data_IF_011853039291
#
_entry.id   IF_011853039291
#
_cell.length_a   1.000
_cell.length_b   1.000
_cell.length_c   1.000
_cell.angle_alpha   90.00
_cell.angle_beta   90.00
_cell.angle_gamma   90.00
#
_symmetry.space_group_name_H-M   'P 1'
#
loop_
_entity.id
_entity.type
_entity.pdbx_description
1 polymer ?
#
# COMPACT_ATOMS: atom_id res chain seq x y z
N UNK A 1 22.18 1.16 -29.26
CA UNK A 1 21.07 1.88 -28.39
C UNK A 1 20.83 0.99 -27.33
N UNK A 2 20.42 0.75 -25.87
CA UNK A 2 20.18 -0.38 -25.07
C UNK A 2 18.74 0.07 -25.27
N UNK A 3 18.17 -1.33 -25.72
CA UNK A 3 16.46 -1.05 -25.73
C UNK A 3 16.36 -1.09 -23.87
N UNK A 4 15.28 -0.68 -23.36
CA UNK A 4 14.79 -1.16 -22.21
C UNK A 4 13.96 -2.40 -22.17
N UNK A 5 13.74 -2.85 -21.08
CA UNK A 5 12.85 -3.82 -21.64
C UNK A 5 11.25 -3.62 -21.70
N UNK A 6 10.14 -4.54 -22.14
CA UNK A 6 8.94 -3.40 -22.80
C UNK A 6 8.33 -3.48 -21.25
N UNK A 7 8.34 -3.99 -20.23
CA UNK A 7 7.68 -3.78 -19.10
C UNK A 7 7.74 -2.87 -18.75
N UNK A 8 9.36 -2.10 -18.79
CA UNK A 8 10.01 -1.01 -17.97
C UNK A 8 9.50 0.36 -19.09
N UNK A 9 9.04 0.13 -20.23
CA UNK A 9 8.80 0.77 -21.08
C UNK A 9 6.99 1.44 -21.04
N UNK A 10 6.40 0.11 -20.68
CA UNK A 10 4.99 0.30 -20.61
C UNK A 10 4.74 1.18 -18.87
N UNK A 11 5.66 1.49 -18.32
CA UNK A 11 5.60 2.23 -17.07
C UNK A 11 5.18 4.06 -17.11
N UNK A 12 4.59 4.40 -16.52
CA UNK A 12 4.65 6.26 -16.58
C UNK A 12 5.67 6.69 -15.74
N UNK A 13 6.11 7.90 -16.30
CA UNK A 13 6.77 8.40 -14.91
C UNK A 13 6.15 8.86 -14.42
N UNK A 14 7.14 8.87 -12.75
CA UNK A 14 5.89 9.40 -11.23
C UNK A 14 5.61 10.71 -11.71
N UNK A 15 4.48 11.03 -11.73
CA UNK A 15 4.05 12.46 -11.39
C UNK A 15 4.15 13.19 -9.91
N UNK A 16 4.37 12.37 -9.28
CA UNK A 16 4.38 13.17 -8.14
C UNK A 16 6.26 13.66 -7.91
N UNK A 17 6.69 12.73 -8.43
CA UNK A 17 8.19 13.26 -8.80
C UNK A 17 8.31 14.42 -9.85
N UNK A 18 8.04 14.23 -10.75
CA UNK A 18 7.83 15.05 -11.87
C UNK A 18 7.77 16.91 -11.34
N UNK A 19 6.30 16.59 -10.78
CA UNK A 19 6.07 17.81 -9.99
C UNK A 19 6.87 18.47 -8.97
N UNK A 20 7.38 17.45 -8.18
CA UNK A 20 8.34 18.18 -6.70
C UNK A 20 9.76 18.90 -7.82
N UNK A 21 9.90 17.91 -9.09
CA UNK A 21 11.12 18.63 -9.58
C UNK A 21 10.75 19.88 -10.17
N UNK A 22 9.64 19.99 -10.79
CA UNK A 22 9.40 21.01 -11.17
C UNK A 22 9.20 21.97 -10.31
N UNK A 23 8.63 22.32 -9.37
CA UNK A 23 8.78 22.88 -8.32
C UNK A 23 10.06 23.56 -7.58
N UNK A 24 10.91 22.50 -7.55
CA UNK A 24 12.68 22.73 -6.55
C UNK A 24 12.96 23.73 -7.61
N UNK A 25 12.68 23.17 -9.54
CA UNK A 25 13.41 24.00 -10.52
C UNK A 25 12.85 25.57 -10.43
N UNK A 26 11.27 25.72 -10.33
CA UNK A 26 10.64 26.91 -9.69
C UNK A 26 11.42 27.77 -8.46
N UNK A 27 11.67 27.19 -7.74
CA UNK A 27 12.28 27.83 -6.38
C UNK A 27 13.71 28.47 -6.53
N UNK A 28 14.42 27.13 -7.78
CA UNK A 28 15.96 27.89 -7.51
C UNK A 28 15.69 28.93 -8.48
N UNK A 29 14.95 29.49 -9.56
CA UNK A 29 14.46 30.52 -10.15
C UNK A 29 14.56 31.55 -9.81
N UNK A 30 14.09 31.66 -8.44
CA UNK A 30 13.57 32.89 -7.24
C UNK A 30 11.94 32.79 -7.19
N UNK A 31 11.03 31.76 -8.06
CA UNK A 31 9.91 32.20 -7.83
C UNK A 31 9.38 31.45 -6.49
N UNK A 32 8.13 32.21 -5.93
CA UNK A 32 7.45 31.26 -4.32
C UNK A 32 6.35 30.75 -4.97
N UNK A 33 6.79 29.35 -4.55
CA UNK A 33 6.06 28.62 -4.98
C UNK A 33 5.36 27.74 -3.66
N UNK A 34 4.53 27.58 -3.53
CA UNK A 34 3.59 26.50 -2.59
C UNK A 34 3.59 25.17 -2.98
N UNK A 35 4.28 24.22 -2.58
CA UNK A 35 4.27 22.93 -3.12
C UNK A 35 3.24 21.98 -1.64
N UNK A 36 2.46 21.21 -3.24
CA UNK A 36 1.13 20.51 -2.22
C UNK A 36 1.31 19.25 -3.15
N UNK A 37 2.19 18.72 -3.53
CA UNK A 37 2.54 16.97 -4.50
C UNK A 37 3.06 16.58 -3.63
N UNK A 38 3.78 17.02 -2.68
CA UNK A 38 4.49 15.89 -1.67
C UNK A 38 3.81 16.03 0.17
N UNK A 39 3.15 14.66 0.16
CA UNK A 39 3.30 14.91 1.65
C UNK A 39 4.13 13.94 2.54
N UNK A 40 4.23 14.42 3.93
CA UNK A 40 5.32 13.96 4.59
C UNK A 40 5.14 14.51 5.91
N UNK A 41 5.67 13.65 6.39
CA UNK A 41 4.93 13.86 8.41
C UNK A 41 6.02 15.35 8.81
N UNK A 42 5.24 15.81 9.19
CA UNK A 42 6.58 17.78 9.79
C UNK A 42 6.96 17.33 11.02
N UNK A 43 6.99 16.25 11.22
CA UNK A 43 7.42 15.35 13.22
C UNK A 43 8.90 14.91 12.27
N UNK A 44 9.62 14.86 13.21
CA UNK A 44 11.29 14.93 12.94
C UNK A 44 11.04 12.72 14.05
N UNK A 45 11.75 11.89 13.51
CA UNK A 45 12.06 10.82 14.24
C UNK A 45 12.43 10.66 15.64
N UNK A 46 11.22 10.41 16.19
CA UNK A 46 11.56 10.51 17.79
C UNK A 46 12.93 9.82 18.17
N UNK A 47 13.50 10.33 19.38
CA UNK A 47 14.75 10.47 19.42
C UNK A 47 15.01 9.41 20.57
N UNK A 48 14.57 8.74 21.27
CA UNK A 48 14.37 7.17 21.63
C UNK A 48 14.57 5.73 20.21
N UNK A 49 13.66 6.39 19.38
CA UNK A 49 14.17 5.48 17.57
C UNK A 49 15.55 5.95 17.08
N UNK A 50 15.85 7.17 17.22
CA UNK A 50 17.37 7.68 16.73
C UNK A 50 18.39 7.19 17.37
N UNK A 51 18.33 6.88 18.53
CA UNK A 51 19.26 6.73 19.71
C UNK A 51 19.10 4.84 19.84
N UNK A 52 18.44 3.98 19.53
CA UNK A 52 18.12 3.02 18.87
C UNK A 52 19.14 2.23 17.88
N UNK A 53 18.96 3.44 16.41
CA UNK A 53 19.61 2.94 15.36
C UNK A 53 21.05 3.53 15.55
N UNK A 54 21.43 4.40 16.33
CA UNK A 54 22.74 4.55 16.58
C UNK A 54 23.40 3.31 17.27
N UNK A 55 22.55 2.98 18.53
CA UNK A 55 23.16 1.78 18.56
C UNK A 55 23.21 0.25 18.51
N UNK A 56 21.90 0.37 17.38
CA UNK A 56 22.64 -0.82 16.15
C UNK A 56 23.76 -0.84 15.10
N UNK A 57 24.34 0.20 15.13
CA UNK A 57 25.17 0.43 14.51
C UNK A 57 26.16 0.19 15.17
N UNK A 58 26.45 0.51 16.43
CA UNK A 58 27.32 0.50 17.19
C UNK A 58 28.01 -1.42 17.19
N UNK A 59 26.13 -1.48 17.77
CA UNK A 59 26.37 -3.43 18.12
C UNK A 59 26.40 -3.86 16.92
N UNK A 60 27.03 -3.25 15.66
CA UNK A 60 26.94 -4.28 14.64
C UNK A 60 26.58 -4.66 14.05
N UNK A 61 25.24 -4.36 13.81
CA UNK A 61 24.18 -4.69 13.00
C UNK A 61 24.11 -4.19 11.39
N UNK A 62 24.96 -4.45 10.30
CA UNK A 62 25.69 -4.77 9.63
C UNK A 62 25.63 -5.77 8.69
N UNK A 63 25.69 -6.89 9.32
CA UNK A 63 25.95 -8.28 8.36
C UNK A 63 24.42 -8.54 7.94
N UNK A 64 24.62 -9.63 7.31
CA UNK A 64 23.35 -10.15 6.69
C UNK A 64 22.36 -10.56 7.68
N UNK A 65 21.31 -9.68 7.26
CA UNK A 65 19.66 -10.12 8.35
C UNK A 65 19.22 -11.50 7.69
N UNK A 66 18.62 -12.31 8.44
CA UNK A 66 17.28 -13.16 7.62
C UNK A 66 16.71 -12.48 6.85
N UNK A 67 16.47 -13.31 5.79
CA UNK A 67 15.40 -12.78 4.61
C UNK A 67 13.98 -12.01 5.08
N UNK A 68 13.31 -12.88 5.54
CA UNK A 68 12.11 -12.12 6.28
C UNK A 68 12.57 -11.09 7.24
N UNK A 69 13.11 -10.46 7.40
CA UNK A 69 13.61 -9.78 8.70
C UNK A 69 14.59 -10.36 9.97
N UNK A 70 14.81 -9.59 10.90
CA UNK A 70 15.04 -9.57 12.08
C UNK A 70 14.11 -10.45 12.99
N UNK A 71 14.11 -11.50 13.77
CA UNK A 71 13.11 -12.38 14.65
C UNK A 71 12.27 -11.40 15.30
N UNK A 72 12.82 -10.84 16.36
CA UNK A 72 12.70 -9.98 17.37
C UNK A 72 11.70 -8.56 16.57
N UNK A 73 11.99 -8.40 15.52
CA UNK A 73 11.36 -7.12 14.46
C UNK A 73 9.89 -7.96 14.47
N UNK A 74 10.08 -9.54 13.78
CA UNK A 74 8.81 -9.52 13.46
C UNK A 74 7.69 -10.38 14.77
N UNK A 75 7.94 -10.74 15.60
CA UNK A 75 7.58 -11.03 17.03
C UNK A 75 6.90 -9.65 17.06
N UNK A 76 7.71 -8.43 17.32
CA UNK A 76 6.97 -7.30 17.89
C UNK A 76 5.87 -7.07 16.74
N UNK A 77 6.07 -7.30 15.46
CA UNK A 77 4.94 -6.77 14.47
C UNK A 77 3.84 -7.59 14.75
N UNK A 78 4.32 -9.15 15.25
CA UNK A 78 2.82 -10.12 15.58
C UNK A 78 1.89 -9.51 16.42
N UNK A 79 3.14 -9.46 18.07
CA UNK A 79 2.25 -8.40 19.33
C UNK A 79 1.76 -7.47 18.93
N UNK A 80 2.08 -5.61 18.06
CA UNK A 80 1.09 -5.15 17.12
C UNK A 80 0.24 -5.78 17.10
N UNK A 81 0.01 -6.32 16.03
CA UNK A 81 -1.15 -7.09 15.27
C UNK A 81 -2.21 -7.64 16.10
N UNK A 82 -2.14 -8.65 17.14
CA UNK A 82 -2.40 -8.85 18.26
C UNK A 82 -3.38 -7.52 18.81
N UNK A 83 -2.58 -7.09 19.22
CA UNK A 83 -3.01 -5.70 20.31
C UNK A 83 -3.58 -5.09 19.72
N UNK A 84 -3.79 -4.62 18.45
CA UNK A 84 -4.07 -2.92 18.29
C UNK A 84 -5.12 -3.62 17.09
N UNK A 85 -4.59 -4.16 16.48
CA UNK A 85 -5.74 -4.89 14.98
C UNK A 85 -6.33 -6.29 15.53
N UNK A 86 -6.37 -6.61 16.62
CA UNK A 86 -7.28 -7.97 16.67
C UNK A 86 -6.51 -9.06 16.19
N UNK A 87 -5.51 -9.07 15.34
CA UNK A 87 -5.14 -10.34 14.02
C UNK A 87 -4.10 -10.93 14.76
N UNK A 88 -4.41 -12.43 14.75
CA UNK A 88 -3.56 -13.09 15.41
C UNK A 88 -2.45 -14.01 13.92
N UNK A 89 -1.17 -13.65 13.69
CA UNK A 89 -0.14 -14.15 12.83
C UNK A 89 0.86 -14.61 14.01
N UNK A 90 1.42 -15.77 12.81
CA UNK A 90 2.82 -16.16 13.58
C UNK A 90 4.16 -15.28 13.06
N UNK A 91 5.22 -15.50 13.77
CA UNK A 91 6.75 -14.81 12.78
C UNK A 91 6.49 -15.61 11.72
N UNK A 92 6.29 -16.56 11.24
CA UNK A 92 6.78 -17.37 10.01
C UNK A 92 5.92 -16.43 8.75
N UNK A 93 4.53 -15.98 9.39
CA UNK A 93 3.75 -15.22 8.57
C UNK A 93 4.12 -13.60 7.66
N UNK A 94 4.80 -13.19 8.74
CA UNK A 94 5.90 -11.70 8.38
C UNK A 94 6.72 -11.47 7.70
N UNK A 95 7.14 -10.74 6.92
CA UNK A 95 8.41 -10.41 5.89
C UNK A 95 8.02 -9.09 6.47
N UNK A 96 9.61 -8.62 6.41
CA UNK A 96 9.92 -7.35 6.71
C UNK A 96 10.28 -6.34 4.95
N UNK A 97 10.31 -5.24 4.87
CA UNK A 97 10.71 -5.02 3.45
C UNK A 97 11.02 -3.13 3.74
N UNK A 98 11.62 -2.79 3.12
CA UNK A 98 12.06 -1.20 2.99
C UNK A 98 11.03 -0.52 2.64
N UNK A 99 9.87 -0.10 3.36
CA UNK A 99 8.75 0.30 3.46
C UNK A 99 7.69 -0.15 2.28
N UNK A 100 6.29 0.12 2.90
CA UNK A 100 5.55 -0.75 2.54
C UNK A 100 5.53 -0.16 0.68
N UNK A 101 5.69 0.41 -0.56
CA UNK A 101 6.56 0.37 -1.57
C UNK A 101 6.72 -1.06 -1.45
N UNK A 102 7.49 -1.87 -1.30
CA UNK A 102 8.61 -2.09 -1.48
C UNK A 102 7.92 -3.64 -1.22
N UNK A 103 6.83 -4.28 -0.12
CA UNK A 103 6.14 -5.01 0.11
C UNK A 103 4.75 -5.09 -0.70
N UNK A 104 4.33 -4.05 -1.05
CA UNK A 104 2.85 -3.93 -2.23
C UNK A 104 3.56 -4.53 -3.29
N UNK A 105 4.34 -3.85 -4.08
CA UNK A 105 5.59 -4.61 -4.89
C UNK A 105 5.75 -6.19 -5.18
N UNK A 106 5.95 -6.63 -3.95
CA UNK A 106 6.77 -7.84 -3.68
C UNK A 106 5.60 -8.87 -3.65
N UNK A 107 4.30 -8.32 -3.19
CA UNK A 107 3.36 -8.89 -3.43
C UNK A 107 2.59 -9.09 -4.47
N UNK A 108 2.51 -8.32 -5.51
CA UNK A 108 1.87 -8.24 -6.76
C UNK A 108 2.82 -9.70 -7.62
N UNK A 109 4.01 -9.02 -7.47
CA UNK A 109 5.15 -10.08 -8.53
C UNK A 109 5.20 -11.33 -8.28
N UNK A 110 4.63 -11.61 -7.13
CA UNK A 110 4.79 -13.28 -6.26
C UNK A 110 3.34 -13.70 -7.12
N UNK A 111 2.40 -12.80 -7.10
CA UNK A 111 1.04 -13.07 -7.39
C UNK A 111 0.17 -13.05 -8.21
N UNK A 112 0.88 -12.04 -9.21
CA UNK A 112 -0.07 -11.37 -10.87
C UNK A 112 0.93 -12.58 -11.43
N UNK A 113 0.26 -12.69 -12.80
CA UNK A 113 1.00 -13.23 -14.17
C UNK A 113 0.28 -12.71 -15.54
N UNK A 114 1.49 -12.49 -16.27
CA UNK A 114 0.71 -11.75 -17.47
C UNK A 114 -0.51 -12.11 -17.92
N UNK A 115 -1.80 -11.33 -17.73
CA UNK A 115 -2.56 -11.24 -17.87
C UNK A 115 -3.91 -11.28 -17.35
N UNK A 116 -2.99 -11.45 -16.04
CA UNK A 116 -4.24 -11.15 -14.85
C UNK A 116 -4.59 -10.02 -14.36
N UNK A 117 -5.43 -9.70 -13.95
CA UNK A 117 -6.00 -8.60 -13.62
C UNK A 117 -5.80 -8.21 -12.39
N UNK A 118 -5.72 -6.65 -11.94
CA UNK A 118 -5.94 -6.47 -10.19
C UNK A 118 -6.77 -5.52 -10.40
N UNK A 119 -7.65 -5.38 -9.40
CA UNK A 119 -8.67 -4.61 -9.25
C UNK A 119 -8.02 -3.22 -7.52
N UNK A 120 -8.28 -2.09 -8.98
CA UNK A 120 -7.51 -0.76 -7.96
C UNK A 120 -8.46 0.26 -7.97
N UNK A 121 -9.17 0.33 -6.97
CA UNK A 121 -9.86 1.41 -6.56
C UNK A 121 -9.78 3.06 -6.70
N UNK A 122 -10.11 4.14 -7.56
CA UNK A 122 -9.65 5.08 -7.56
C UNK A 122 -10.72 6.27 -7.30
N UNK A 123 -9.94 7.74 -6.62
CA UNK A 123 -8.83 7.28 -6.88
C UNK A 123 -7.50 6.80 -5.55
N UNK A 124 -6.41 6.60 -6.57
CA UNK A 124 -5.46 5.99 -5.93
C UNK A 124 -3.99 6.45 -5.86
N UNK A 125 -3.02 6.27 -5.09
CA UNK A 125 -2.15 6.40 -4.93
C UNK A 125 -1.17 5.38 -6.22
N UNK A 126 -0.52 6.76 -7.02
CA UNK A 126 -0.51 6.37 -8.42
C UNK A 126 1.00 5.73 -8.45
N UNK A 127 1.65 4.96 -7.56
CA UNK A 127 2.11 3.46 -8.16
C UNK A 127 1.38 1.82 -8.25
N UNK A 128 0.41 2.21 -7.54
CA UNK A 128 -0.43 1.15 -7.54
C UNK A 128 -0.55 0.00 -9.50
N UNK A 129 -1.12 1.12 -10.34
CA UNK A 129 -1.49 0.38 -11.45
C UNK A 129 0.00 0.09 -12.16
N UNK A 130 1.21 0.85 -11.72
CA UNK A 130 2.38 1.07 -12.77
C UNK A 130 3.53 -0.51 -11.71
N UNK A 131 2.81 -1.21 -11.00
CA UNK A 131 3.12 -2.37 -10.00
C UNK A 131 2.51 -3.11 -10.64
N UNK A 132 1.17 -3.08 -11.05
CA UNK A 132 0.87 -3.81 -11.73
C UNK A 132 1.74 -4.36 -13.24
N UNK A 133 1.23 -2.85 -13.98
CA UNK A 133 2.08 -3.24 -15.29
C UNK A 133 3.38 -3.91 -15.11
N UNK A 134 4.32 -3.60 -14.32
CA UNK A 134 5.75 -3.96 -13.98
C UNK A 134 5.40 -5.43 -13.97
N UNK A 135 4.44 -6.25 -13.66
CA UNK A 135 4.00 -7.70 -13.02
C UNK A 135 3.46 -7.93 -14.65
N UNK A 136 3.30 -7.07 -15.24
CA UNK A 136 2.60 -7.69 -16.69
C UNK A 136 1.46 -7.75 -16.76
N UNK A 137 0.39 -7.41 -15.65
CA UNK A 137 -0.96 -7.97 -15.26
C UNK A 137 -1.72 -6.39 -15.02
N UNK A 138 -3.03 -6.68 -15.53
CA UNK A 138 -3.48 -5.48 -15.96
C UNK A 138 -4.07 -4.99 -14.86
N UNK A 139 -4.46 -3.95 -14.47
CA UNK A 139 -5.10 -2.61 -13.54
C UNK A 139 -6.44 -2.62 -13.74
N UNK A 140 -7.20 -2.84 -13.31
CA UNK A 140 -8.69 -2.81 -13.15
C UNK A 140 -9.12 -1.58 -12.49
N UNK A 141 -9.21 -0.12 -13.46
CA UNK A 141 -9.57 1.11 -12.44
C UNK A 141 -11.23 1.18 -11.86
N UNK A 142 -11.78 1.07 -11.00
CA UNK A 142 -13.07 0.74 -10.00
C UNK A 142 -13.10 2.36 -9.91
N UNK A 143 -14.02 3.00 -10.19
CA UNK A 143 -13.96 4.48 -10.05
C UNK A 143 -15.00 4.56 -8.86
N UNK A 144 -14.77 5.94 -7.89
CA UNK A 144 -15.14 6.21 -6.56
C UNK A 144 -15.22 7.82 -7.16
N UNK A 145 -16.62 8.24 -7.05
CA UNK A 145 -16.81 9.90 -7.07
C UNK A 145 -16.43 10.16 -5.44
N UNK A 146 -17.02 11.73 -5.52
CA UNK A 146 -17.14 11.94 -4.05
C UNK A 146 -18.47 12.39 -3.51
N UNK A 147 -19.33 11.38 -4.11
CA UNK A 147 -20.79 11.56 -3.77
C UNK A 147 -20.75 10.08 -2.68
N UNK A 148 -19.38 9.41 -2.89
CA UNK A 148 -19.09 7.99 -1.96
C UNK A 148 -18.49 8.04 -1.30
N UNK A 149 -18.00 8.97 -1.19
CA UNK A 149 -16.95 9.36 -0.19
C UNK A 149 -15.24 8.79 -0.69
N UNK A 150 -15.44 8.36 -1.80
CA UNK A 150 -13.72 8.21 -2.98
C UNK A 150 -13.46 6.32 -2.27
N UNK A 151 -14.95 5.88 -2.11
CA UNK A 151 -14.70 4.55 -1.44
C UNK A 151 -15.71 3.61 -2.79
N UNK A 152 -15.23 2.62 -3.35
CA UNK A 152 -16.20 1.74 -3.96
C UNK A 152 -17.08 1.05 -3.07
N UNK A 153 -17.99 0.65 -3.68
CA UNK A 153 -19.37 -0.49 -2.91
C UNK A 153 -19.29 -1.87 -3.46
N UNK A 154 -19.65 -2.35 -2.46
CA UNK A 154 -19.71 -3.91 -2.96
C UNK A 154 -20.35 -4.18 -4.35
N UNK A 155 -21.24 -3.52 -4.91
CA UNK A 155 -21.52 -4.04 -6.10
C UNK A 155 -21.00 -3.09 -7.23
N UNK A 156 -20.27 -2.74 -6.89
CA UNK A 156 -18.95 -2.47 -7.86
C UNK A 156 -18.17 -2.89 -8.20
N UNK A 157 -17.57 -3.45 -6.51
CA UNK A 157 -16.35 -4.45 -6.66
C UNK A 157 -17.07 -6.03 -7.24
N UNK A 158 -18.05 -6.16 -7.39
CA UNK A 158 -18.78 -7.31 -7.74
C UNK A 158 -18.77 -7.51 -9.03
N UNK A 159 -19.24 -6.83 -9.60
CA UNK A 159 -19.28 -6.17 -10.83
C UNK A 159 -17.68 -6.03 -11.89
N UNK A 160 -16.93 -6.08 -10.95
CA UNK A 160 -14.72 -5.81 -11.69
C UNK A 160 -14.50 -7.09 -11.69
N UNK A 161 -15.02 -7.91 -10.52
CA UNK A 161 -14.39 -9.04 -10.61
C UNK A 161 -14.80 -10.36 -11.49
N UNK A 162 -13.79 -10.84 -12.64
CA UNK A 162 -13.85 -11.80 -13.42
C UNK A 162 -13.13 -12.99 -13.25
N UNK A 163 -13.27 -13.31 -14.31
CA UNK A 163 -12.38 -14.82 -13.72
C UNK A 163 -10.86 -14.79 -13.53
N UNK A 164 -10.50 -13.73 -14.47
CA UNK A 164 -8.93 -13.27 -14.49
C UNK A 164 -8.10 -12.29 -12.96
N UNK A 165 -9.45 -11.98 -12.46
CA UNK A 165 -9.09 -11.17 -11.02
C UNK A 165 -8.58 -12.10 -10.47
N UNK A 166 -7.15 -11.45 -9.82
CA UNK A 166 -6.34 -12.31 -8.67
C UNK A 166 -6.11 -11.42 -7.99
N UNK A 167 -6.27 -9.92 -7.89
CA UNK A 167 -5.62 -9.36 -6.34
C UNK A 167 -7.13 -8.05 -6.33
N UNK A 168 -7.38 -7.36 -5.66
CA UNK A 168 -7.60 -6.43 -5.27
C UNK A 168 -6.22 -5.79 -4.10
N UNK A 169 -6.43 -4.31 -4.72
CA UNK A 169 -5.53 -3.74 -3.88
C UNK A 169 -6.38 -2.54 -3.10
N UNK A 170 -6.61 -3.08 -1.66
CA UNK A 170 -6.88 -2.19 -0.69
C UNK A 170 -6.68 -1.10 0.02
N UNK A 171 -6.73 0.07 0.05
CA UNK A 171 -6.26 1.54 0.53
C UNK A 171 -6.96 2.16 2.00
N UNK A 172 -6.57 2.12 3.00
CA UNK A 172 -7.69 2.40 3.68
C UNK A 172 -6.85 2.57 5.33
N UNK A 173 -6.60 3.74 6.05
CA UNK A 173 -6.74 5.03 4.98
C UNK A 173 -6.49 5.29 3.96
N UNK A 174 -7.12 6.34 2.92
CA UNK A 174 -6.83 5.99 1.61
C UNK A 174 -5.87 7.20 1.41
N UNK A 175 -4.68 6.73 0.40
CA UNK A 175 -3.78 7.92 -0.78
C UNK A 175 -4.25 8.03 -1.44
N UNK A 176 -5.07 8.99 -2.55
CA UNK A 176 -4.97 10.81 -2.09
C UNK A 176 -5.64 11.20 -0.67
N UNK A 177 -7.19 10.88 -0.99
CA UNK A 177 -8.43 10.89 -0.76
C UNK A 177 -8.28 11.23 0.99
N UNK A 178 -7.45 10.80 1.88
CA UNK A 178 -8.21 10.46 3.09
C UNK A 178 -8.97 9.59 3.69
N UNK A 179 -9.77 9.57 2.94
CA UNK A 179 -11.23 8.42 3.26
C UNK A 179 -10.85 7.51 3.64
N UNK A 180 -11.42 6.91 4.67
CA UNK A 180 -11.97 5.77 6.12
C UNK A 180 -12.97 4.75 5.66
N UNK A 181 -12.58 3.36 5.14
CA UNK A 181 -13.87 2.50 5.44
C UNK A 181 -14.34 2.23 6.79
N UNK A 182 -15.53 2.28 7.27
CA UNK A 182 -16.43 1.39 8.22
C UNK A 182 -15.80 0.05 8.06
N UNK A 183 -16.51 0.05 9.24
CA UNK A 183 -16.48 -1.77 9.76
C UNK A 183 -18.23 -2.16 8.66
N UNK A 184 -18.91 -1.46 8.67
CA UNK A 184 -20.20 -1.89 7.60
C UNK A 184 -19.45 -2.00 6.18
N UNK A 185 -18.59 -1.20 5.89
CA UNK A 185 -18.32 -0.93 4.70
C UNK A 185 -17.06 -2.03 4.07
N UNK A 186 -16.37 -2.36 4.73
CA UNK A 186 -15.33 -3.20 5.23
C UNK A 186 -16.04 -5.07 4.89
N UNK A 187 -17.50 -5.06 6.09
CA UNK A 187 -18.21 -6.01 5.80
C UNK A 187 -18.85 -6.56 4.74
N UNK A 188 -19.39 -5.09 3.94
CA UNK A 188 -19.76 -5.42 2.05
C UNK A 188 -19.29 -5.79 1.16
N UNK A 189 -17.42 -5.24 1.53
CA UNK A 189 -16.65 -6.08 0.68
C UNK A 189 -16.37 -7.09 0.97
N UNK A 190 -15.81 -7.31 2.28
CA UNK A 190 -15.98 -8.99 2.70
C UNK A 190 -17.00 -10.05 2.53
N UNK A 191 -17.90 -9.60 2.18
CA UNK A 191 -19.00 -10.58 1.86
C UNK A 191 -19.05 -9.97 0.30
N UNK A 192 -18.79 -9.81 -0.44
CA UNK A 192 -18.59 -10.59 -1.96
C UNK A 192 -17.25 -10.72 -2.31
N UNK A 193 -16.20 -10.76 -1.43
CA UNK A 193 -15.20 -11.54 -1.82
C UNK A 193 -15.04 -13.09 -1.29
N UNK A 194 -15.81 -13.62 -0.46
CA UNK A 194 -16.24 -14.75 0.41
C UNK A 194 -16.60 -15.49 -1.01
N UNK A 195 -16.90 -15.12 -2.03
CA UNK A 195 -18.06 -15.35 -3.26
C UNK A 195 -16.78 -16.04 -3.80
N UNK A 196 -15.57 -14.83 -4.09
CA UNK A 196 -14.72 -15.24 -5.32
C UNK A 196 -12.86 -15.46 -4.19
N UNK A 197 -12.69 -17.07 -3.70
CA UNK A 197 -11.58 -17.13 -3.14
C UNK A 197 -10.23 -17.12 -3.98
N UNK A 198 -10.49 -16.62 -4.79
CA UNK A 198 -9.06 -17.16 -5.84
C UNK A 198 -8.74 -15.74 -5.72
N UNK A 199 -9.50 -14.67 -5.51
CA UNK A 199 -9.11 -12.75 -5.40
C UNK A 199 -7.94 -12.59 -3.64
N UNK A 200 -7.15 -12.14 -3.73
CA UNK A 200 -6.38 -12.06 -3.12
C UNK A 200 -6.47 -10.75 -2.81
N UNK A 201 -6.46 -10.30 -1.03
CA UNK A 201 -6.74 -8.65 -0.84
C UNK A 201 -5.36 -8.39 -0.33
N UNK A 202 -4.92 -7.45 -0.86
CA UNK A 202 -3.24 -6.61 -0.57
C UNK A 202 -4.23 -5.44 -0.16
N UNK A 203 -4.19 -5.31 1.46
CA UNK A 203 -4.99 -4.45 2.44
C UNK A 203 -3.15 -3.45 3.10
N UNK A 204 -3.62 -2.20 2.03
CA UNK A 204 -2.84 -1.28 2.39
C UNK A 204 -2.89 -0.30 3.35
N UNK A 205 -2.42 -0.44 4.62
CA UNK A 205 -3.25 0.01 5.85
C UNK A 205 -1.66 1.32 6.58
N UNK A 206 -1.13 1.25 5.47
CA UNK A 206 0.28 2.28 6.02
C UNK A 206 -0.37 3.02 7.21
N UNK A 207 -1.66 3.92 6.37
CA UNK A 207 -1.76 5.22 7.62
C UNK A 207 -2.49 4.90 8.72
N UNK A 208 -2.96 3.54 9.48
CA UNK A 208 -3.74 3.10 10.27
C UNK A 208 -3.28 4.36 11.62
N UNK A 209 -2.54 4.87 11.91
CA UNK A 209 -2.04 6.06 12.93
C UNK A 209 -2.47 7.21 12.45
N UNK A 210 -2.45 7.21 11.34
CA UNK A 210 -3.25 8.77 10.31
C UNK A 210 -4.50 8.51 10.44
N UNK A 211 -5.54 8.33 11.86
CA UNK A 211 -6.60 8.13 10.83
C UNK A 211 -7.45 9.16 12.40
N UNK A 212 -8.42 10.05 12.17
CA UNK A 212 -8.69 10.94 12.77
C UNK A 212 -10.68 10.73 12.74
N UNK A 213 -11.03 9.88 12.35
CA UNK A 213 -12.34 8.58 12.32
C UNK A 213 -12.47 7.90 13.13
N UNK A 214 -12.17 7.71 14.55
CA UNK A 214 -12.78 6.36 15.61
C UNK A 214 -11.30 5.56 15.72
N UNK A 215 -11.35 4.45 15.64
CA UNK A 215 -10.41 3.49 15.36
C UNK A 215 -10.31 2.76 14.16
N UNK A 216 -9.19 2.36 13.46
CA UNK A 216 -8.66 1.65 12.33
C UNK A 216 -9.88 0.56 12.39
N UNK A 217 -9.79 0.36 11.15
CA UNK A 217 -10.63 -1.22 10.44
C UNK A 217 -10.15 -2.16 9.26
N UNK A 218 -9.24 -2.93 9.71
CA UNK A 218 -8.63 -3.61 9.27
C UNK A 218 -9.47 -5.08 8.20
N UNK A 219 -9.71 -5.18 6.91
CA UNK A 219 -10.59 -6.07 6.26
C UNK A 219 -9.91 -7.02 6.57
N UNK A 220 -8.91 -7.93 6.90
CA UNK A 220 -8.57 -8.92 7.94
C UNK A 220 -8.70 -9.44 9.18
N UNK A 221 -9.75 -8.77 9.46
CA UNK A 221 -10.40 -8.84 10.97
C UNK A 221 -11.64 -9.88 10.75
N UNK A 222 -12.99 -9.70 9.36
CA UNK A 222 -13.66 -10.17 8.58
C UNK A 222 -13.11 -11.77 8.76
N UNK A 223 -14.11 -12.87 9.27
CA UNK A 223 -13.91 -14.24 9.08
C UNK A 223 -13.63 -14.96 7.78
N UNK A 224 -14.25 -14.07 6.93
CA UNK A 224 -14.31 -14.55 5.25
C UNK A 224 -13.10 -14.16 4.64
N UNK A 225 -12.37 -13.61 5.21
CA UNK A 225 -10.89 -13.21 4.61
C UNK A 225 -9.24 -13.83 4.90
#
# INVERSE_FOLDING_TARGET
MNQLSDRLNSLSPSATLAMSQKSAELKAQGVDVINLSVGEPDFNTPDHIKEAAKKAIDDNFSRYSPVPGYPALRNAIVEKLKKENGLEYTAAQISCANGAKQSVCNAILVLVNPGDEVIVPAPYWVSYPEMVKLAEGTPVIVPAGIDQDFKITPAQLEAAITPKTKALILCSPSNPTGSVYSKEELAGLAAVLAKYPQVVVIADEIYEHINYIGKHQSIAQFPEM
#
